data_IF_492356352957
#
_entry.id   IF_492356352957
#
_cell.length_a   1.000
_cell.length_b   1.000
_cell.length_c   1.000
_cell.angle_alpha   90.00
_cell.angle_beta   90.00
_cell.angle_gamma   90.00
#
_symmetry.space_group_name_H-M   'P 1'
#
loop_
_entity.id
_entity.type
_entity.pdbx_description
1 polymer ?
#
# COMPACT_ATOMS: atom_id res chain seq x y z
N UNK A 1 -1.23 0.88 11.70
CA UNK A 1 -1.08 0.24 10.03
C UNK A 1 0.40 0.13 9.68
N UNK A 2 1.03 -1.09 9.07
CA UNK A 2 2.29 -1.35 8.85
C UNK A 2 2.83 0.30 7.85
N UNK A 3 2.07 0.54 7.17
CA UNK A 3 2.70 1.89 6.22
C UNK A 3 3.01 3.39 6.95
N UNK A 4 1.90 3.41 8.34
CA UNK A 4 2.41 4.70 9.20
C UNK A 4 3.27 4.10 10.22
N UNK A 5 3.35 2.84 10.47
CA UNK A 5 4.51 2.66 11.59
C UNK A 5 6.04 2.95 11.28
N UNK A 6 6.96 3.71 12.31
CA UNK A 6 7.88 4.21 12.07
C UNK A 6 9.19 2.63 11.19
N UNK A 7 8.50 1.43 11.42
CA UNK A 7 9.29 0.63 11.14
C UNK A 7 8.98 -0.15 9.13
N UNK A 8 8.70 0.83 8.87
CA UNK A 8 8.15 0.79 7.56
C UNK A 8 9.40 0.68 6.32
N UNK A 9 10.32 1.70 7.00
CA UNK A 9 11.78 1.86 5.92
C UNK A 9 12.53 0.45 6.19
N UNK A 10 12.18 0.43 7.38
CA UNK A 10 13.33 -0.85 7.82
C UNK A 10 12.74 -2.26 6.88
N UNK A 11 11.66 -2.43 7.12
CA UNK A 11 10.79 -3.57 5.90
C UNK A 11 10.97 -3.93 4.14
N UNK A 12 10.91 -2.13 3.95
CA UNK A 12 10.94 -1.89 2.57
C UNK A 12 13.09 -2.35 2.48
N UNK A 13 13.86 -1.87 3.25
CA UNK A 13 15.03 -2.32 3.56
C UNK A 13 15.55 -3.92 3.28
N UNK A 14 14.26 -4.94 3.79
CA UNK A 14 14.80 -6.63 4.38
C UNK A 14 13.87 -6.49 2.97
N UNK A 15 13.10 -6.00 2.37
CA UNK A 15 12.40 -6.21 1.03
C UNK A 15 13.87 -6.02 -0.04
N UNK A 16 14.32 -4.89 -0.25
CA UNK A 16 15.37 -5.05 -0.86
C UNK A 16 16.73 -5.74 -1.00
N UNK A 17 16.75 -6.35 0.37
CA UNK A 17 18.07 -7.27 -0.10
C UNK A 17 17.74 -8.81 0.10
N UNK A 18 16.05 -9.04 0.04
CA UNK A 18 15.59 -10.40 0.24
C UNK A 18 15.47 -10.45 -1.74
N UNK A 19 15.21 -9.41 -2.35
CA UNK A 19 15.34 -9.09 -3.91
C UNK A 19 16.81 -9.62 -4.28
N UNK A 20 17.25 -8.50 -3.44
CA UNK A 20 19.37 -8.60 -4.56
C UNK A 20 19.93 -10.35 -3.93
N UNK A 21 19.00 -10.63 -2.76
CA UNK A 21 19.60 -12.39 -3.11
C UNK A 21 18.81 -12.87 -3.68
N UNK A 22 17.69 -12.47 -4.85
CA UNK A 22 16.83 -13.45 -5.82
C UNK A 22 15.45 -14.32 -5.62
N UNK A 23 15.30 -13.43 -4.70
CA UNK A 23 13.87 -14.14 -4.38
C UNK A 23 12.88 -13.07 -4.92
N UNK A 24 11.87 -13.51 -5.21
CA UNK A 24 10.57 -13.19 -6.23
C UNK A 24 9.77 -12.52 -4.99
N UNK A 25 8.92 -11.14 -5.10
CA UNK A 25 8.45 -10.92 -3.96
C UNK A 25 7.25 -10.39 -4.79
N UNK A 26 6.10 -10.68 -4.16
CA UNK A 26 4.52 -9.91 -4.17
C UNK A 26 4.58 -9.37 -3.05
N UNK A 27 3.95 -8.09 -2.95
CA UNK A 27 3.59 -6.88 -1.85
C UNK A 27 2.04 -6.50 -2.24
N UNK A 28 1.22 -7.41 -0.87
CA UNK A 28 -0.07 -7.50 -0.80
C UNK A 28 -0.17 -5.76 0.44
N UNK A 29 -0.77 -4.83 0.41
CA UNK A 29 -0.79 -3.84 1.41
C UNK A 29 -2.53 -3.49 1.92
N UNK A 30 -3.35 -3.72 3.08
CA UNK A 30 -4.22 -3.15 3.61
C UNK A 30 -3.85 -1.54 3.16
N UNK A 31 -5.55 -1.04 3.24
CA UNK A 31 -5.88 0.51 3.52
C UNK A 31 -6.59 0.85 4.16
N UNK A 32 -7.05 0.19 5.08
CA UNK A 32 -8.19 0.31 6.16
C UNK A 32 -8.33 1.60 7.02
N UNK A 33 -7.46 2.31 7.35
CA UNK A 33 -7.38 3.05 8.59
C UNK A 33 -6.94 4.39 7.20
N UNK A 34 -6.54 4.77 5.93
CA UNK A 34 -6.52 5.29 5.23
C UNK A 34 -7.97 5.80 4.38
N UNK A 35 -8.82 4.48 4.35
CA UNK A 35 -9.78 4.72 4.14
C UNK A 35 -10.95 5.66 5.14
N UNK A 36 -10.25 5.23 6.41
CA UNK A 36 -11.49 5.96 7.67
C UNK A 36 -11.29 6.94 7.56
N UNK A 37 -9.83 7.86 7.76
CA UNK A 37 -9.43 9.02 7.88
C UNK A 37 -10.35 9.64 6.92
N UNK A 38 -10.32 9.62 5.26
CA UNK A 38 -10.77 10.07 4.14
C UNK A 38 -12.31 9.77 4.08
N UNK A 39 -13.31 9.14 4.67
CA UNK A 39 -14.28 9.55 5.18
C UNK A 39 -14.82 9.99 6.32
N UNK A 40 -13.97 9.94 7.48
CA UNK A 40 -14.29 11.13 7.95
C UNK A 40 -14.57 12.53 8.12
N UNK A 41 -12.75 13.05 7.18
CA UNK A 41 -12.74 14.03 6.34
C UNK A 41 -14.11 14.68 5.74
N UNK A 42 -15.05 13.27 5.44
CA UNK A 42 -16.17 13.76 4.00
C UNK A 42 -17.47 14.24 4.95
N UNK A 43 -17.17 13.44 6.23
CA UNK A 43 -18.49 13.30 7.12
C UNK A 43 -19.11 12.11 7.22
N UNK A 44 -18.67 10.99 6.63
CA UNK A 44 -19.27 9.87 6.14
C UNK A 44 -19.04 8.51 7.34
N UNK A 45 -19.99 7.94 7.44
CA UNK A 45 -19.86 7.27 8.30
C UNK A 45 -19.65 5.66 7.92
N UNK A 46 -18.42 4.86 8.97
CA UNK A 46 -18.02 3.43 8.09
C UNK A 46 -19.24 2.66 8.93
N UNK A 47 -19.65 1.36 8.16
CA UNK A 47 -20.80 0.36 8.64
C UNK A 47 -20.03 -0.93 8.24
N UNK A 48 -20.51 -2.03 8.93
CA UNK A 48 -19.45 -2.99 8.53
C UNK A 48 -20.68 -3.57 9.17
N UNK A 49 -20.46 -5.18 8.15
CA UNK A 49 -21.35 -6.18 8.83
C UNK A 49 -20.69 -7.61 8.22
N UNK A 50 -21.17 -8.46 9.38
CA UNK A 50 -19.73 -9.80 9.35
C UNK A 50 -18.72 -9.58 9.42
N UNK A 51 -18.03 -8.33 9.62
CA UNK A 51 -16.64 -7.84 9.42
C UNK A 51 -16.24 -6.95 8.22
N UNK A 52 -17.03 -7.38 7.17
CA UNK A 52 -16.56 -6.76 5.35
C UNK A 52 -17.66 -5.78 5.84
N UNK A 53 -16.74 -4.14 5.11
CA UNK A 53 -17.23 -3.22 5.09
C UNK A 53 -18.25 -2.94 4.31
N UNK A 54 -19.36 -2.08 4.53
CA UNK A 54 -20.60 -1.69 3.30
C UNK A 54 -19.81 -0.77 2.66
N UNK A 55 -19.67 -1.01 1.40
CA UNK A 55 -19.03 0.14 0.54
C UNK A 55 -20.04 0.26 -0.34
N UNK A 56 -20.78 1.58 0.06
CA UNK A 56 -21.52 2.35 -1.46
C UNK A 56 -20.75 3.55 -2.07
N UNK A 57 -21.85 3.96 -2.93
CA UNK A 57 -20.63 4.80 -3.77
C UNK A 57 -19.98 5.78 -3.59
N UNK A 58 -20.40 6.56 -1.79
CA UNK A 58 -20.03 7.55 -2.05
C UNK A 58 -18.47 7.01 -1.13
N UNK A 59 -18.54 5.77 -0.20
CA UNK A 59 -17.32 5.24 0.14
C UNK A 59 -16.30 4.66 -0.66
N UNK A 60 -17.12 4.18 -1.69
CA UNK A 60 -16.07 3.70 -3.23
C UNK A 60 -15.24 5.03 -3.66
N UNK A 61 -15.82 5.84 -3.48
CA UNK A 61 -14.86 7.23 -3.86
C UNK A 61 -13.87 7.31 -2.82
N UNK A 62 -14.02 7.41 -1.62
CA UNK A 62 -12.53 7.15 -0.74
C UNK A 62 -11.60 5.97 -0.59
N UNK A 63 -12.14 5.32 -1.07
CA UNK A 63 -11.55 3.66 -1.49
C UNK A 63 -10.42 3.58 -2.33
N UNK A 64 -10.86 4.46 -3.41
CA UNK A 64 -10.69 4.33 -4.54
C UNK A 64 -9.00 6.08 -4.50
N UNK A 65 -9.22 6.65 -3.60
CA UNK A 65 -8.80 7.66 -3.41
C UNK A 65 -7.58 7.01 -2.53
N UNK A 66 -7.87 6.15 -1.42
CA UNK A 66 -7.02 5.86 -0.22
C UNK A 66 -5.75 4.49 -1.59
N UNK A 67 -6.43 4.37 -2.19
CA UNK A 67 -5.51 2.79 -2.95
C UNK A 67 -4.77 3.96 -3.42
N UNK A 68 -4.75 4.85 -4.67
CA UNK A 68 -4.13 5.49 -5.11
C UNK A 68 -2.70 5.90 -4.53
N UNK A 69 -2.92 6.64 -3.71
CA UNK A 69 -2.56 7.49 -2.71
C UNK A 69 -1.32 6.73 -2.04
N UNK A 70 -1.82 5.14 -1.13
CA UNK A 70 -1.27 4.42 -0.69
C UNK A 70 -0.23 3.77 -1.58
N UNK A 71 -0.50 3.22 -2.58
CA UNK A 71 -0.09 2.60 -4.13
C UNK A 71 1.52 3.44 -4.50
N UNK A 72 1.10 5.12 -4.68
CA UNK A 72 1.80 5.73 -5.30
C UNK A 72 3.28 6.21 -4.02
N UNK A 73 2.84 5.85 -2.87
CA UNK A 73 3.68 5.76 -1.45
C UNK A 73 4.29 4.61 -1.76
N UNK A 74 3.91 3.35 -1.77
CA UNK A 74 4.74 1.70 -1.82
C UNK A 74 5.78 2.24 -2.78
N UNK A 75 5.24 2.65 -3.46
CA UNK A 75 6.06 2.58 -5.20
C UNK A 75 7.24 3.72 -4.84
N UNK A 76 7.07 4.40 -4.39
CA UNK A 76 8.08 5.64 -4.30
C UNK A 76 9.12 5.29 -3.60
N UNK A 77 8.90 4.70 -2.11
CA UNK A 77 9.60 4.13 -1.12
C UNK A 77 10.46 3.16 -1.84
N UNK A 78 10.03 1.91 -2.42
CA UNK A 78 10.84 1.23 -3.04
C UNK A 78 11.63 1.48 -3.99
N UNK A 79 11.54 2.70 -4.68
CA UNK A 79 12.15 3.56 -5.86
C UNK A 79 13.42 4.51 -4.83
N UNK A 80 13.56 4.49 -3.56
CA UNK A 80 14.47 4.79 -3.12
C UNK A 80 15.44 4.28 -3.19
N UNK A 81 16.30 3.93 -3.82
CA UNK A 81 18.14 4.07 -4.09
C UNK A 81 19.06 5.14 -3.82
N UNK A 82 19.02 5.34 -2.33
CA UNK A 82 19.91 6.26 -1.94
C UNK A 82 21.31 6.07 -1.48
N UNK A 83 22.27 6.80 -2.39
CA UNK A 83 23.59 6.28 -2.41
C UNK A 83 24.43 6.24 -0.94
N UNK A 84 24.86 5.30 -0.98
CA UNK A 84 25.42 4.74 0.64
C UNK A 84 23.87 4.62 1.41
N UNK A 85 22.93 3.99 0.80
CA UNK A 85 21.77 3.33 1.79
C UNK A 85 21.98 2.13 1.10
N UNK A 86 21.56 1.09 2.69
CA UNK A 86 21.56 -0.69 2.05
C UNK A 86 21.24 -1.19 1.21
N UNK A 87 20.22 0.02 0.19
CA UNK A 87 19.61 -0.28 -0.85
C UNK A 87 20.59 0.61 -1.90
N UNK A 88 21.27 0.29 -1.85
CA UNK A 88 22.43 1.03 -3.55
C UNK A 88 22.99 -0.30 -4.10
N UNK A 89 22.61 0.16 -5.44
CA UNK A 89 23.05 -0.91 -6.51
C UNK A 89 21.66 -1.73 -6.81
N UNK A 90 20.97 -1.69 -5.41
CA UNK A 90 19.83 -2.93 -5.32
C UNK A 90 18.69 -1.72 -6.80
N UNK A 91 18.71 -2.22 -7.86
CA UNK A 91 17.58 -2.30 -8.98
C UNK A 91 16.29 -2.61 -8.87
N UNK A 92 15.95 -2.30 -8.18
CA UNK A 92 14.68 -2.57 -7.10
C UNK A 92 13.05 -1.90 -8.37
N UNK A 93 12.93 -3.11 -9.36
CA UNK A 93 11.88 -2.55 -10.45
C UNK A 93 10.40 -3.15 -9.75
N UNK A 94 9.68 -2.00 -9.68
CA UNK A 94 8.20 -2.46 -9.28
C UNK A 94 7.63 -3.06 -10.53
N UNK A 95 6.35 -3.88 -10.50
CA UNK A 95 5.58 -3.98 -11.33
C UNK A 95 3.95 -3.80 -11.04
N UNK A 96 3.29 -2.74 -11.82
CA UNK A 96 1.85 -2.52 -10.70
C UNK A 96 1.10 -2.78 -11.91
N UNK A 97 -0.46 -3.45 -11.46
CA UNK A 97 -2.01 -3.26 -12.94
C UNK A 97 -2.83 -3.84 -12.33
N UNK A 98 -3.66 -3.87 -13.24
CA UNK A 98 -5.11 -4.72 -12.97
C UNK A 98 -4.83 -6.40 -13.15
N UNK A 99 -4.29 -6.74 -12.16
CA UNK A 99 -3.47 -8.18 -11.75
C UNK A 99 -4.95 -9.50 -11.85
N UNK A 100 -6.42 -8.47 -10.54
CA UNK A 100 -7.35 -9.37 -10.07
C UNK A 100 -8.87 -8.64 -10.34
N UNK A 101 -9.62 -9.50 -11.15
CA UNK A 101 -11.06 -8.95 -11.63
C UNK A 101 -11.65 -9.61 -10.10
N UNK A 102 -12.42 -8.85 -9.75
CA UNK A 102 -13.17 -8.77 -8.64
C UNK A 102 -15.17 -9.44 -9.62
N UNK A 103 -15.85 -10.02 -8.96
CA UNK A 103 -17.03 -10.48 -8.88
C UNK A 103 -18.02 -9.73 -8.46
N UNK A 104 -19.37 -9.70 -8.09
CA UNK A 104 -20.60 -9.27 -6.80
C UNK A 104 -20.39 -10.76 -6.40
#
# INVERSE_FOLDING_TARGET
DALEEPGFGALVHDMALLHSLGVKLVIVHGIRPQIESRLALRGLDTRFVEGVRVTDSAALAAVVEATGAVRTEVEALLSMGLPNSPMDGARVRVASGNFVTARP
#
